data_IF_074113429424
#
_entry.id   IF_074113429424
#
_cell.length_a   1.000
_cell.length_b   1.000
_cell.length_c   1.000
_cell.angle_alpha   90.00
_cell.angle_beta   90.00
_cell.angle_gamma   90.00
#
_symmetry.space_group_name_H-M   'P 1'
#
loop_
_entity.id
_entity.type
_entity.pdbx_description
1 polymer ?
#
# COMPACT_ATOMS: atom_id res chain seq x y z
N UNK A 1 2.92 11.03 9.44
CA UNK A 1 3.17 10.87 7.92
C UNK A 1 1.88 9.78 7.97
N UNK A 2 0.76 10.37 6.49
CA UNK A 2 -0.24 9.33 6.28
C UNK A 2 0.44 8.44 5.31
N UNK A 3 -0.48 6.96 5.31
CA UNK A 3 0.33 5.93 4.30
C UNK A 3 -1.05 5.01 3.89
N UNK A 4 -0.94 4.21 2.55
CA UNK A 4 -1.42 3.60 2.02
C UNK A 4 -1.08 2.16 1.57
N UNK A 5 -2.23 1.27 1.48
CA UNK A 5 -1.37 -0.20 1.22
C UNK A 5 -2.31 -0.42 0.09
N UNK A 6 -1.78 -0.45 -0.93
CA UNK A 6 -2.16 -0.80 -2.57
C UNK A 6 -1.68 -2.64 -2.01
N UNK A 7 -2.69 -3.57 -2.40
CA UNK A 7 -2.47 -4.80 -2.79
C UNK A 7 -3.92 -5.34 -3.26
N UNK A 8 -3.80 -6.88 -3.36
CA UNK A 8 -4.99 -7.71 -3.61
C UNK A 8 -5.86 -8.36 -2.52
N UNK A 9 -7.07 -8.78 -2.77
CA UNK A 9 -7.59 -9.34 -1.98
C UNK A 9 -6.95 -10.55 -0.82
N UNK A 10 -6.39 -11.08 -1.94
CA UNK A 10 -5.40 -12.46 -1.26
C UNK A 10 -4.48 -12.33 -0.50
N UNK A 11 -4.06 -10.65 -0.24
CA UNK A 11 -3.32 -10.34 0.76
C UNK A 11 -3.57 -9.56 1.81
N UNK A 12 -4.88 -9.93 2.34
CA UNK A 12 -5.82 -8.88 3.13
C UNK A 12 -4.99 -9.01 4.85
N UNK A 13 -4.56 -10.07 4.90
CA UNK A 13 -3.89 -10.55 6.32
C UNK A 13 -2.16 -10.02 6.25
N UNK A 14 -1.43 -10.22 4.95
CA UNK A 14 -0.46 -9.46 5.33
C UNK A 14 -0.77 -8.10 5.19
N UNK A 15 -1.43 -7.25 4.10
CA UNK A 15 -2.15 -5.98 4.63
C UNK A 15 -2.24 -5.59 6.08
N UNK A 16 -3.20 -6.25 6.80
CA UNK A 16 -3.51 -5.91 7.92
C UNK A 16 -2.27 -6.30 8.92
N UNK A 17 -1.31 -6.84 8.71
CA UNK A 17 0.28 -7.01 9.62
C UNK A 17 1.11 -6.00 9.48
N UNK A 18 0.81 -5.62 7.73
CA UNK A 18 1.76 -4.08 7.89
C UNK A 18 1.50 -2.81 7.93
N UNK A 19 0.21 -2.83 8.13
CA UNK A 19 -0.66 -1.76 8.68
C UNK A 19 -0.71 -1.31 9.99
N UNK A 20 -0.66 -2.83 10.90
CA UNK A 20 -0.74 -2.75 12.27
C UNK A 20 0.98 -2.30 12.80
N UNK A 21 1.47 -2.76 11.68
CA UNK A 21 3.09 -2.77 12.52
C UNK A 21 3.51 -1.09 12.04
N UNK A 22 2.85 -0.40 10.86
CA UNK A 22 2.95 0.74 10.62
C UNK A 22 2.36 1.89 11.19
N UNK A 23 1.39 1.48 11.57
CA UNK A 23 0.25 2.33 12.85
C UNK A 23 1.05 2.07 14.53
N UNK A 24 1.83 1.10 15.20
CA UNK A 24 2.49 1.43 15.93
C UNK A 24 3.40 2.19 15.84
N UNK A 25 4.04 2.64 15.25
CA UNK A 25 5.23 3.61 14.98
C UNK A 25 4.93 4.91 14.24
N UNK A 26 3.28 5.39 14.85
CA UNK A 26 2.90 6.22 14.41
C UNK A 26 2.78 6.98 13.22
N UNK A 27 2.80 6.21 12.24
CA UNK A 27 2.15 6.56 10.65
C UNK A 27 0.54 6.30 10.45
N UNK A 28 -0.29 7.22 10.31
CA UNK A 28 -1.27 7.33 9.93
C UNK A 28 -2.25 6.27 8.57
N UNK A 29 -3.08 5.21 8.62
CA UNK A 29 -3.34 4.38 7.69
C UNK A 29 -4.48 5.48 6.99
N UNK A 30 -4.95 6.21 5.67
CA UNK A 30 -5.28 7.07 5.07
C UNK A 30 -7.03 6.20 4.85
N UNK A 31 -6.98 5.13 4.83
CA UNK A 31 -8.18 4.22 4.35
C UNK A 31 -7.71 2.41 4.59
N UNK A 32 -8.38 1.95 5.21
CA UNK A 32 -8.35 0.43 5.44
C UNK A 32 -9.87 -0.36 4.29
N UNK A 33 -9.09 -0.16 2.75
CA UNK A 33 -10.27 -1.22 2.09
C UNK A 33 -10.30 -2.81 2.60
N UNK A 34 -9.39 -3.22 3.86
CA UNK A 34 -9.84 -4.54 4.01
C UNK A 34 -11.03 -4.97 4.93
N UNK A 35 -11.34 -3.58 5.39
CA UNK A 35 -12.73 -3.75 5.91
C UNK A 35 -14.22 -3.95 5.33
N UNK A 36 -13.66 -3.28 3.85
CA UNK A 36 -14.84 -3.89 2.74
C UNK A 36 -14.86 -5.74 2.12
N UNK A 37 -16.25 -5.40 2.14
CA UNK A 37 -17.19 -6.52 1.59
C UNK A 37 -16.54 -6.33 -0.55
N UNK A 38 -16.68 -7.67 -1.16
CA UNK A 38 -16.42 -7.10 -2.62
C UNK A 38 -17.57 -6.23 -3.26
N UNK A 39 -17.42 -5.21 -3.61
CA UNK A 39 -18.76 -4.45 -4.62
C UNK A 39 -19.26 -5.75 -5.30
N UNK A 40 -20.33 -5.33 -5.19
CA UNK A 40 -21.62 -6.06 -5.59
C UNK A 40 -22.55 -5.02 -6.49
N UNK A 41 -22.66 -3.71 -6.82
CA UNK A 41 -22.80 -3.35 -7.11
C UNK A 41 -22.48 -2.00 -8.23
N UNK A 42 -22.50 -1.30 -9.19
CA UNK A 42 -21.89 0.33 -9.81
C UNK A 42 -21.78 1.36 -8.90
N UNK A 43 -23.16 1.45 -7.95
CA UNK A 43 -22.77 2.61 -7.19
C UNK A 43 -21.75 2.04 -5.21
N UNK A 44 -21.53 1.26 -5.23
CA UNK A 44 -20.81 0.12 -4.43
C UNK A 44 -19.03 0.45 -5.04
N UNK A 45 -18.94 -0.04 -6.40
CA UNK A 45 -17.75 -0.06 -7.11
C UNK A 45 -17.25 1.62 -7.08
N UNK A 46 -18.24 2.82 -7.65
CA UNK A 46 -17.90 4.12 -7.51
C UNK A 46 -16.92 4.53 -6.29
N UNK A 47 -17.92 4.18 -4.99
CA UNK A 47 -17.85 4.98 -3.73
C UNK A 47 -16.66 4.37 -3.10
N UNK A 48 -16.37 2.71 -3.50
CA UNK A 48 -14.89 2.31 -2.93
C UNK A 48 -14.10 2.87 -3.61
N UNK A 49 -13.83 3.16 -5.13
CA UNK A 49 -12.90 3.99 -6.03
C UNK A 49 -12.63 5.26 -5.39
N UNK A 50 -13.49 6.31 -5.31
CA UNK A 50 -13.41 7.15 -4.71
C UNK A 50 -12.60 7.24 -3.25
N UNK A 51 -13.18 6.34 -2.54
CA UNK A 51 -12.66 6.63 -1.32
C UNK A 51 -11.14 5.65 -1.33
N UNK A 52 -10.31 5.19 -2.15
CA UNK A 52 -9.06 4.48 -2.82
C UNK A 52 -8.56 5.86 -3.20
N UNK A 53 -9.18 6.28 -4.30
CA UNK A 53 -8.26 7.25 -4.74
C UNK A 53 -7.79 8.49 -3.82
N UNK A 54 -8.88 8.97 -2.76
CA UNK A 54 -8.83 10.03 -2.10
C UNK A 54 -7.35 9.64 -1.26
N UNK A 55 -8.15 7.96 -0.34
CA UNK A 55 -6.73 7.44 0.25
C UNK A 55 -5.29 7.85 -0.20
N UNK A 56 -5.07 7.13 -1.58
CA UNK A 56 -3.76 7.64 -2.43
C UNK A 56 -3.29 9.20 -2.15
N UNK A 57 -4.53 9.97 -2.74
CA UNK A 57 -4.27 11.50 -2.93
C UNK A 57 -3.61 11.86 -1.53
N UNK A 58 -4.23 11.65 -0.01
CA UNK A 58 -3.99 12.28 1.10
C UNK A 58 -2.97 11.58 1.72
N UNK A 59 -2.29 10.07 1.32
CA UNK A 59 -1.31 9.64 1.53
C UNK A 59 -0.09 10.20 1.45
N UNK A 60 1.14 10.46 2.67
CA UNK A 60 2.45 10.77 2.02
C UNK A 60 2.97 10.25 1.32
N UNK A 61 3.40 8.47 1.83
CA UNK A 61 3.62 7.39 0.58
C UNK A 61 2.72 6.14 0.90
N UNK A 62 3.05 5.21 -0.13
CA UNK A 62 2.03 4.19 -0.54
C UNK A 62 2.99 2.77 -0.67
N UNK A 63 2.61 1.98 0.03
CA UNK A 63 3.14 0.36 -0.23
C UNK A 63 2.27 -0.29 -0.76
N UNK A 64 3.00 -0.73 -1.89
CA UNK A 64 2.99 -1.72 -2.65
C UNK A 64 3.12 -3.10 -2.49
N UNK A 65 2.22 -4.52 -1.56
CA UNK A 65 2.20 -5.03 -1.71
C UNK A 65 1.87 -6.48 -2.78
N UNK A 66 3.22 -6.92 -3.12
CA UNK A 66 3.17 -7.95 -4.31
C UNK A 66 3.03 -9.66 -4.00
N UNK A 67 2.31 -10.27 -4.91
CA UNK A 67 1.52 -10.04 -5.89
C UNK A 67 0.59 -8.98 -5.87
N UNK A 68 -0.11 -7.83 -6.55
CA UNK A 68 -0.92 -6.68 -6.19
C UNK A 68 -2.44 -7.06 -7.28
N UNK A 69 -3.36 -6.25 -7.16
CA UNK A 69 -4.71 -7.36 -7.44
C UNK A 69 -4.23 -5.74 -9.05
N UNK A 70 -5.45 -5.76 -9.91
CA UNK A 70 -6.35 -4.88 -11.10
C UNK A 70 -6.17 -2.99 -10.23
N UNK A 71 -7.00 -3.41 -9.06
CA UNK A 71 -7.02 -1.68 -8.48
C UNK A 71 -5.79 -1.02 -7.89
N UNK A 72 -4.63 -2.04 -7.69
CA UNK A 72 -3.71 -1.75 -7.01
C UNK A 72 -2.30 -0.95 -8.18
N UNK A 73 -3.01 -1.24 -9.69
CA UNK A 73 -2.43 -0.70 -10.22
C UNK A 73 -2.66 0.68 -10.79
N UNK A 74 -3.79 0.76 -10.46
CA UNK A 74 -4.99 1.93 -10.42
C UNK A 74 -4.18 2.68 -9.25
N UNK A 75 -4.32 2.50 -8.24
CA UNK A 75 -3.53 3.20 -6.98
C UNK A 75 -2.42 3.55 -7.31
N UNK A 76 -1.18 2.63 -7.68
CA UNK A 76 0.41 2.92 -8.18
C UNK A 76 0.05 4.29 -9.61
N UNK A 77 -0.47 3.80 -10.61
CA UNK A 77 -0.60 5.06 -11.13
C UNK A 77 -0.76 6.17 -10.49
N UNK A 78 -1.83 6.56 -10.04
CA UNK A 78 -2.40 7.53 -9.23
C UNK A 78 -1.12 8.26 -8.55
N UNK A 79 -0.47 7.33 -7.86
CA UNK A 79 0.55 8.00 -6.92
C UNK A 79 2.19 8.20 -7.46
N UNK A 80 2.18 7.86 -8.51
CA UNK A 80 2.78 7.86 -9.63
C UNK A 80 2.84 9.27 -10.42
N UNK A 81 1.49 9.22 -10.51
CA UNK A 81 0.80 11.25 -11.78
C UNK A 81 1.37 12.10 -10.11
N UNK A 82 1.28 11.83 -8.74
CA UNK A 82 1.46 12.64 -7.91
C UNK A 82 2.59 12.78 -6.94
N UNK A 83 4.05 12.26 -7.57
CA UNK A 83 4.88 11.69 -7.34
C UNK A 83 4.89 11.35 -5.57
N UNK A 84 4.12 10.83 -4.96
CA UNK A 84 4.49 10.07 -4.41
C UNK A 84 5.35 8.71 -3.99
N UNK A 85 5.89 9.04 -2.76
CA UNK A 85 7.18 7.66 -2.44
C UNK A 85 6.34 6.31 -2.33
N UNK A 86 7.20 5.28 -2.93
CA UNK A 86 6.53 4.47 -2.88
C UNK A 86 7.34 3.12 -2.91
N UNK A 87 6.85 2.21 -1.67
CA UNK A 87 7.93 1.02 -1.45
C UNK A 87 6.99 -0.16 -1.80
N UNK A 88 7.70 -0.85 -2.34
CA UNK A 88 7.73 -2.32 -2.96
C UNK A 88 7.96 -3.58 -1.93
N UNK A 89 6.67 -4.43 -1.75
CA UNK A 89 7.06 -5.12 -1.07
C UNK A 89 6.71 -6.73 -1.31
N UNK A 90 7.75 -7.56 -1.72
CA UNK A 90 7.57 -8.73 -2.75
C UNK A 90 7.67 -9.77 -1.82
N UNK A 91 6.87 -11.01 -1.60
CA UNK A 91 7.11 -11.71 -1.23
C UNK A 91 8.53 -12.88 -1.02
N UNK A 92 9.14 -12.64 -2.40
CA UNK A 92 10.14 -13.98 -2.44
C UNK A 92 11.25 -12.84 -2.88
N UNK A 93 11.26 -11.65 -2.50
CA UNK A 93 12.49 -10.88 -3.09
C UNK A 93 13.61 -10.70 -2.08
N UNK A 94 14.78 -11.37 -2.69
CA UNK A 94 15.77 -11.39 -1.58
C UNK A 94 16.80 -10.05 -1.54
N UNK A 95 16.88 -9.33 -2.28
CA UNK A 95 17.57 -7.90 -2.33
C UNK A 95 16.66 -7.08 -2.48
N UNK A 96 17.17 -5.62 -2.42
CA UNK A 96 17.16 -4.56 -2.69
C UNK A 96 17.02 -4.19 -4.16
N UNK A 97 16.11 -3.95 -4.94
CA UNK A 97 16.30 -2.55 -6.12
C UNK A 97 15.92 -1.49 -5.73
N UNK A 98 17.01 -0.65 -5.50
CA UNK A 98 16.24 0.63 -5.73
C UNK A 98 16.28 1.52 -7.51
N UNK A 99 14.54 1.64 -7.65
CA UNK A 99 14.28 2.58 -8.74
C UNK A 99 14.04 4.04 -8.09
N UNK A 100 14.36 4.86 -9.36
CA UNK A 100 14.68 6.33 -9.30
C UNK A 100 13.61 6.68 -8.50
N UNK A 101 12.54 6.05 -8.62
CA UNK A 101 11.35 6.36 -7.79
C UNK A 101 10.76 5.51 -6.96
N UNK A 102 11.11 4.32 -6.61
CA UNK A 102 10.54 3.23 -5.41
C UNK A 102 11.59 2.66 -4.71
N UNK A 103 11.75 2.10 -3.67
CA UNK A 103 12.24 1.76 -2.42
C UNK A 103 12.01 0.19 -2.13
N UNK A 104 11.95 -0.85 -2.79
CA UNK A 104 11.94 -2.37 -2.32
C UNK A 104 12.10 -2.85 -0.88
N UNK A 105 11.08 -2.95 -0.14
CA UNK A 105 11.54 -3.65 1.19
C UNK A 105 10.99 -5.31 1.46
N UNK A 106 12.13 -6.04 1.77
CA UNK A 106 12.24 -7.22 1.96
C UNK A 106 11.36 -7.62 3.17
N UNK A 107 10.51 -8.64 3.36
CA UNK A 107 9.92 -9.55 4.03
C UNK A 107 10.47 -10.57 5.27
N UNK A 108 11.07 -10.05 5.74
CA UNK A 108 11.64 -11.00 6.55
C UNK A 108 12.04 -10.63 8.27
N UNK A 109 11.69 -11.08 9.03
CA UNK A 109 12.08 -10.78 10.70
C UNK A 109 12.20 -9.41 10.84
N UNK A 110 12.12 -8.08 10.70
CA UNK A 110 12.80 -6.57 10.26
C UNK A 110 13.34 -6.50 11.77
N UNK A 111 14.30 -6.44 11.87
CA UNK A 111 15.88 -5.68 12.18
C UNK A 111 16.04 -4.35 11.17
N UNK A 112 14.81 -3.28 11.17
CA UNK A 112 15.32 -2.12 10.73
C UNK A 112 16.31 -1.53 11.01
N UNK A 113 17.58 -1.03 11.05
CA UNK A 113 18.62 -0.39 11.25
C UNK A 113 18.65 1.00 10.34
N UNK A 114 18.27 2.13 11.62
CA UNK A 114 17.75 3.54 10.94
C UNK A 114 19.46 3.77 10.27
N UNK A 115 19.67 4.06 8.75
CA UNK A 115 20.44 4.42 8.37
C UNK A 115 20.28 6.39 8.46
N UNK A 116 21.21 6.58 9.47
CA UNK A 116 21.39 8.31 9.67
C UNK A 116 21.60 8.93 8.59
#
# INVERSE_FOLDING_TARGET
MKFYVASSFKNIDKVRRVSKMLKSRGYILTYDWTQNERASTLEELKLIGHQEKNAVTEADFIVVLLPAGKGSHIEFGIALGLNKELFFIHPTMKSITLLPQALFITYQGLKLSSVR
#
